data_IF_691377800490
#
_entry.id   IF_691377800490
#
_cell.length_a   1.000
_cell.length_b   1.000
_cell.length_c   1.000
_cell.angle_alpha   90.00
_cell.angle_beta   90.00
_cell.angle_gamma   90.00
#
_symmetry.space_group_name_H-M   'P 1'
#
loop_
_entity.id
_entity.type
_entity.pdbx_description
1 polymer ?
#
# COMPACT_ATOMS: atom_id res chain seq x y z
N UNK A 1 20.62 -9.58 17.86
CA UNK A 1 19.25 -9.89 18.45
C UNK A 1 18.89 -10.33 16.76
N UNK A 2 17.81 -11.35 17.15
CA UNK A 2 16.90 -11.98 15.76
C UNK A 2 16.37 -11.10 15.34
N UNK A 3 16.33 -10.76 13.97
CA UNK A 3 15.26 -9.86 13.06
C UNK A 3 14.14 -10.54 12.15
N UNK A 4 13.88 -11.55 13.06
CA UNK A 4 12.54 -12.33 12.52
C UNK A 4 11.92 -12.67 13.26
N UNK A 5 10.92 -13.31 13.06
CA UNK A 5 9.52 -13.68 13.78
C UNK A 5 10.06 -15.02 14.69
N UNK A 6 9.80 -15.72 15.61
CA UNK A 6 10.19 -17.05 16.20
C UNK A 6 8.99 -17.59 16.48
N UNK A 7 7.76 -16.90 17.02
CA UNK A 7 6.13 -17.24 17.36
C UNK A 7 5.68 -18.10 16.41
N UNK A 8 4.65 -18.86 16.43
CA UNK A 8 3.78 -19.85 15.69
C UNK A 8 2.65 -19.02 15.83
N UNK A 9 1.63 -19.06 14.78
CA UNK A 9 0.62 -18.45 14.38
C UNK A 9 -0.22 -18.92 15.57
N UNK A 10 -0.22 -19.73 16.26
CA UNK A 10 -1.40 -19.90 17.72
C UNK A 10 -0.64 -19.01 19.00
N UNK A 11 0.70 -19.12 19.07
CA UNK A 11 1.45 -18.58 20.32
C UNK A 11 1.00 -17.40 19.94
N UNK A 12 0.99 -16.77 19.15
CA UNK A 12 0.41 -14.93 18.35
C UNK A 12 -1.03 -14.96 19.24
N UNK A 13 -1.71 -15.43 18.39
CA UNK A 13 -2.63 -15.29 19.17
C UNK A 13 -3.11 -15.21 20.45
N UNK A 14 -2.96 -15.84 20.93
CA UNK A 14 -2.77 -16.33 22.24
C UNK A 14 -2.18 -15.43 23.05
N UNK A 15 -1.08 -14.59 22.73
CA UNK A 15 -0.35 -13.15 23.39
C UNK A 15 -1.61 -12.19 23.11
N UNK A 16 -1.85 -11.78 21.96
CA UNK A 16 -3.01 -10.98 21.64
C UNK A 16 -4.09 -11.14 22.55
N UNK A 17 -4.77 -12.09 22.85
CA UNK A 17 -5.72 -12.52 23.82
C UNK A 17 -5.54 -12.04 25.02
N UNK A 18 -4.47 -12.67 25.82
CA UNK A 18 -3.36 -11.60 27.04
C UNK A 18 -3.28 -10.85 27.34
N UNK A 19 -3.35 -9.73 26.02
CA UNK A 19 -2.73 -8.59 26.26
C UNK A 19 -4.34 -8.04 26.22
N UNK A 20 -4.87 -8.84 25.73
CA UNK A 20 -6.67 -7.86 25.60
C UNK A 20 -6.53 -6.79 25.20
N UNK A 21 -5.63 -5.89 24.15
CA UNK A 21 -5.61 -4.81 23.84
C UNK A 21 -6.12 -4.51 22.23
N UNK A 22 -7.02 -3.68 21.53
CA UNK A 22 -7.86 -3.15 20.69
C UNK A 22 -6.47 -3.17 19.67
N UNK A 23 -6.60 -3.38 18.61
CA UNK A 23 -5.21 -3.05 17.33
C UNK A 23 -6.14 -2.44 16.38
N UNK A 24 -5.43 -1.74 15.49
CA UNK A 24 -5.73 -0.46 14.52
C UNK A 24 -4.96 -1.57 13.71
N UNK A 25 -5.58 -1.95 12.27
CA UNK A 25 -5.15 -2.04 11.08
C UNK A 25 -5.36 -0.92 9.99
N UNK A 26 -4.25 -0.76 10.13
CA UNK A 26 -3.60 0.54 8.42
C UNK A 26 -2.67 -0.19 7.45
N UNK A 27 -2.43 0.80 6.59
CA UNK A 27 -1.75 0.80 5.27
C UNK A 27 -1.41 2.25 4.95
N UNK A 28 -0.03 2.00 4.70
CA UNK A 28 0.99 3.36 4.07
C UNK A 28 1.44 2.15 2.91
N UNK A 29 1.91 3.51 2.03
CA UNK A 29 3.06 3.65 0.87
C UNK A 29 3.79 5.03 0.83
N UNK A 30 4.91 4.96 0.47
CA UNK A 30 5.92 5.52 0.40
C UNK A 30 6.77 5.44 -0.72
N UNK A 31 6.90 6.44 -1.91
CA UNK A 31 8.25 6.18 -2.86
C UNK A 31 9.49 7.11 -2.39
N UNK A 32 10.45 6.53 -2.50
CA UNK A 32 11.92 7.26 -1.94
C UNK A 32 13.10 6.38 -2.65
N UNK A 33 13.94 6.72 -2.34
CA UNK A 33 15.32 6.04 -2.89
C UNK A 33 15.55 6.37 -1.61
N UNK A 34 15.64 5.16 -1.41
CA UNK A 34 16.10 4.26 -0.11
C UNK A 34 17.86 3.28 -0.73
N UNK A 35 18.93 4.09 -0.52
CA UNK A 35 19.88 3.44 -0.30
C UNK A 35 20.30 1.98 -0.27
N UNK A 36 20.20 1.99 1.38
CA UNK A 36 20.33 0.74 1.41
C UNK A 36 19.32 -0.30 2.81
N UNK A 37 18.42 -0.95 1.61
CA UNK A 37 17.12 -1.44 1.93
C UNK A 37 16.99 -2.52 2.96
N UNK A 38 18.33 -2.86 2.67
CA UNK A 38 18.30 -4.13 4.05
C UNK A 38 18.51 -3.58 5.78
N UNK A 39 19.55 -2.56 5.54
CA UNK A 39 19.60 -1.40 6.67
C UNK A 39 18.41 -1.37 7.28
N UNK A 40 17.81 -0.58 6.60
CA UNK A 40 15.97 0.19 6.68
C UNK A 40 15.42 -0.59 7.13
N UNK A 41 15.12 -1.83 6.44
CA UNK A 41 14.05 -3.19 6.88
C UNK A 41 14.67 -3.72 8.65
N UNK A 42 16.13 -3.25 9.01
CA UNK A 42 16.50 -3.75 10.15
C UNK A 42 15.96 -3.04 10.72
N UNK A 43 16.01 -1.41 10.99
CA UNK A 43 16.04 -0.19 11.89
C UNK A 43 14.53 -0.31 12.08
N UNK A 44 13.51 -0.65 10.84
CA UNK A 44 12.33 -0.50 11.18
C UNK A 44 11.72 -2.05 11.85
N UNK A 45 12.29 -3.09 11.35
CA UNK A 45 12.27 -4.97 12.50
C UNK A 45 12.28 -4.33 13.93
N UNK A 46 13.38 -3.30 14.25
CA UNK A 46 13.72 -2.87 16.20
C UNK A 46 12.97 -1.94 16.61
N UNK A 47 12.32 -1.32 15.27
CA UNK A 47 11.71 -0.10 16.30
C UNK A 47 10.35 -0.52 15.83
N UNK A 48 9.28 -1.29 15.17
CA UNK A 48 8.43 -1.97 15.41
C UNK A 48 7.88 -3.32 15.99
N UNK A 49 9.13 -3.99 16.08
CA UNK A 49 8.75 -4.88 16.91
C UNK A 49 8.48 -4.74 18.81
N UNK A 50 9.30 -3.73 19.30
CA UNK A 50 9.03 -2.92 20.16
C UNK A 50 8.15 -2.42 20.79
N UNK A 51 6.84 -1.78 19.62
CA UNK A 51 5.45 -1.75 19.45
C UNK A 51 4.52 -2.75 19.59
N UNK A 52 4.92 -4.08 19.67
CA UNK A 52 4.42 -5.25 19.22
C UNK A 52 3.22 -4.88 18.19
N UNK A 53 4.17 -3.79 16.96
CA UNK A 53 3.55 -4.05 15.89
C UNK A 53 3.46 -5.52 14.75
N UNK A 54 2.74 -6.03 14.59
CA UNK A 54 2.14 -7.29 13.25
C UNK A 54 1.79 -6.57 11.41
N UNK A 55 2.12 -7.34 10.71
CA UNK A 55 2.20 -6.69 9.79
C UNK A 55 2.84 -7.50 8.59
N UNK A 56 2.76 -6.80 7.01
CA UNK A 56 3.36 -7.32 6.36
C UNK A 56 4.21 -5.59 5.19
N UNK A 57 5.40 -5.89 5.37
CA UNK A 57 5.92 -4.84 4.85
C UNK A 57 7.08 -4.74 4.15
N UNK A 58 6.77 -4.33 2.93
CA UNK A 58 8.42 -4.45 1.18
C UNK A 58 8.78 -3.39 1.67
N UNK A 59 10.20 -3.27 1.50
CA UNK A 59 11.40 -2.41 1.29
C UNK A 59 11.73 -2.58 -0.03
N UNK A 60 12.05 -1.71 -0.88
CA UNK A 60 12.83 -1.33 -1.91
C UNK A 60 13.52 -0.22 -2.08
N UNK A 61 14.91 -0.58 -3.04
CA UNK A 61 15.72 0.79 -3.07
C UNK A 61 14.62 2.06 -3.58
N UNK A 62 13.03 1.42 -4.03
CA UNK A 62 12.14 2.85 -4.42
C UNK A 62 11.41 2.59 -3.40
N UNK A 63 11.24 1.90 -2.20
CA UNK A 63 10.50 2.70 -1.02
C UNK A 63 10.25 1.85 -0.25
N UNK A 64 9.06 2.35 0.49
CA UNK A 64 8.10 0.98 1.28
C UNK A 64 6.44 0.95 0.69
N UNK A 65 5.96 -0.44 1.53
CA UNK A 65 4.47 -0.51 1.58
C UNK A 65 4.11 -1.52 2.48
N UNK A 66 3.55 -1.07 3.24
CA UNK A 66 3.04 -1.96 4.56
C UNK A 66 1.08 -1.99 5.11
N UNK A 67 1.20 -3.07 5.05
CA UNK A 67 -0.11 -3.63 5.31
C UNK A 67 0.29 -4.03 6.82
N UNK A 68 -0.31 -3.61 8.24
CA UNK A 68 -0.25 -3.64 9.66
C UNK A 68 -1.15 -3.89 10.18
N UNK A 69 -1.21 -4.70 11.26
CA UNK A 69 -1.96 -3.67 12.43
C UNK A 69 -1.26 -3.60 14.24
N UNK A 70 -1.14 -2.38 14.75
CA UNK A 70 -0.66 -2.47 15.80
C UNK A 70 -1.60 -1.82 17.37
N UNK A 71 -1.10 -2.33 18.52
CA UNK A 71 -1.99 -1.81 19.42
C UNK A 71 -2.28 -0.41 19.13
N UNK A 72 -3.65 0.02 19.76
CA UNK A 72 -4.89 1.22 19.77
C UNK A 72 -3.98 2.09 20.25
N UNK A 73 -3.28 1.89 21.88
CA UNK A 73 -2.48 2.79 22.60
C UNK A 73 -1.14 3.45 21.77
N UNK A 74 -0.63 2.59 21.13
CA UNK A 74 0.54 2.35 20.14
C UNK A 74 0.67 3.64 19.36
N UNK A 75 -0.75 4.27 18.74
CA UNK A 75 -0.44 4.80 17.56
C UNK A 75 0.33 5.97 17.27
N UNK A 76 0.28 6.73 18.38
CA UNK A 76 1.12 7.88 18.56
C UNK A 76 2.84 7.90 18.43
N UNK A 77 3.34 6.70 19.45
CA UNK A 77 4.55 6.03 19.13
C UNK A 77 4.83 5.35 18.34
N UNK A 78 4.00 5.03 17.13
CA UNK A 78 4.58 4.26 15.86
C UNK A 78 4.49 5.48 15.13
N UNK A 79 3.41 6.66 15.21
CA UNK A 79 3.76 7.83 14.23
C UNK A 79 5.20 8.07 14.61
N UNK A 80 6.06 8.90 15.92
CA UNK A 80 7.04 8.89 15.69
C UNK A 80 8.07 8.26 14.80
N UNK A 81 7.96 6.89 14.73
CA UNK A 81 8.96 6.24 14.36
C UNK A 81 9.51 6.40 12.41
N UNK A 82 7.99 6.96 12.04
CA UNK A 82 7.79 7.18 10.71
C UNK A 82 8.48 8.78 10.69
N UNK A 83 8.03 9.69 11.28
CA UNK A 83 8.67 10.94 11.76
C UNK A 83 10.45 10.91 11.57
N UNK A 84 10.96 10.21 12.03
CA UNK A 84 12.40 9.59 11.85
C UNK A 84 13.21 9.69 10.35
N UNK A 85 12.28 9.48 9.07
CA UNK A 85 12.80 9.41 8.25
C UNK A 85 12.02 10.74 7.31
N UNK A 86 12.70 11.48 6.37
CA UNK A 86 12.42 12.71 6.31
C UNK A 86 10.81 12.48 4.74
N UNK A 87 11.07 11.34 4.24
CA UNK A 87 10.28 11.00 2.90
C UNK A 87 9.02 10.47 3.67
N UNK A 88 8.73 10.19 4.78
CA UNK A 88 7.85 9.06 6.07
C UNK A 88 6.97 10.88 6.51
N UNK A 89 7.85 11.25 6.75
CA UNK A 89 7.24 12.85 7.52
C UNK A 89 5.96 12.82 7.44
N UNK A 90 4.69 13.15 8.16
CA UNK A 90 3.58 13.63 8.24
C UNK A 90 2.91 12.69 7.07
N UNK A 91 3.04 11.35 7.07
CA UNK A 91 2.39 10.46 5.81
C UNK A 91 1.42 9.80 6.39
N UNK A 92 0.28 10.04 5.35
CA UNK A 92 -1.32 9.19 5.65
C UNK A 92 -0.85 7.79 6.07
N UNK A 93 -1.61 7.51 6.92
CA UNK A 93 -2.28 5.95 7.33
C UNK A 93 -3.56 5.95 7.09
N UNK A 94 -4.00 4.86 6.09
CA UNK A 94 -5.27 4.36 5.67
C UNK A 94 -5.81 3.36 6.95
N UNK A 95 -6.40 3.95 8.00
CA UNK A 95 -7.25 3.21 9.03
C UNK A 95 -8.54 2.51 8.34
N UNK A 96 -7.97 0.87 8.67
CA UNK A 96 -9.32 0.23 8.63
C UNK A 96 -10.87 0.77 9.31
N UNK A 97 -11.81 0.69 8.41
CA UNK A 97 -13.31 0.85 8.66
C UNK A 97 -13.53 -0.28 10.02
N UNK A 98 -13.50 -1.21 9.45
CA UNK A 98 -13.31 -2.58 10.68
C UNK A 98 -11.66 -3.06 11.06
N UNK A 99 -11.72 -3.38 12.36
CA UNK A 99 -10.69 -4.16 13.06
C UNK A 99 -10.69 -4.94 13.66
N UNK A 100 -9.62 -5.90 13.13
CA UNK A 100 -9.74 -7.80 13.55
C UNK A 100 -8.42 -7.23 14.34
N UNK A 101 -8.31 -7.49 15.63
CA UNK A 101 -6.97 -7.81 16.29
C UNK A 101 -6.23 -9.35 15.75
N UNK A 102 -6.48 -9.93 14.83
CA UNK A 102 -5.65 -11.15 14.39
C UNK A 102 -5.44 -11.21 12.78
N UNK A 103 -5.59 -9.50 12.50
CA UNK A 103 -5.34 -9.16 10.88
C UNK A 103 -4.12 -9.31 10.51
N UNK A 104 -2.94 -9.27 11.59
CA UNK A 104 -1.70 -9.91 11.28
C UNK A 104 -1.05 -10.42 12.47
N UNK A 105 -0.59 -12.15 12.28
CA UNK A 105 0.00 -12.56 13.84
C UNK A 105 1.73 -12.40 12.88
N UNK A 106 2.07 -12.41 12.64
CA UNK A 106 3.73 -11.92 12.50
C UNK A 106 4.51 -10.37 11.92
N UNK A 107 4.96 -10.18 12.50
CA UNK A 107 5.77 -8.74 12.08
C UNK A 107 6.59 -9.41 10.92
N UNK A 108 6.73 -9.06 9.77
CA UNK A 108 7.40 -9.49 8.51
C UNK A 108 7.97 -8.40 6.93
N UNK A 109 8.97 -7.90 7.62
CA UNK A 109 9.94 -6.80 6.67
C UNK A 109 10.02 -7.67 5.58
N UNK A 110 10.08 -7.25 4.24
CA UNK A 110 10.89 -8.25 3.60
C UNK A 110 11.74 -7.19 2.38
N UNK A 111 12.79 -7.30 2.37
CA UNK A 111 13.49 -6.64 1.05
C UNK A 111 12.81 -7.20 -0.37
N UNK A 112 12.94 -6.42 -1.59
CA UNK A 112 12.33 -7.09 -2.52
C UNK A 112 13.02 -5.79 -3.13
N UNK A 113 12.93 -5.85 -4.98
CA UNK A 113 12.83 -5.71 -5.93
C UNK A 113 11.95 -4.61 -6.18
N UNK A 114 11.31 -4.61 -5.66
CA UNK A 114 9.90 -3.48 -5.76
C UNK A 114 8.95 -4.09 -4.51
N UNK A 115 8.93 -2.68 -4.15
CA UNK A 115 7.37 -2.59 -3.27
C UNK A 115 6.00 -2.63 -3.82
N UNK A 116 5.85 -2.85 -4.95
CA UNK A 116 4.55 -3.50 -5.68
C UNK A 116 4.89 -3.82 -7.37
N UNK A 117 4.58 -5.24 -7.43
CA UNK A 117 5.14 -5.91 -8.60
C UNK A 117 4.53 -5.53 -10.06
N UNK A 118 5.02 -4.44 -10.48
CA UNK A 118 4.44 -3.81 -11.45
C UNK A 118 4.88 -4.55 -13.21
N UNK A 119 6.00 -4.67 -13.09
CA UNK A 119 6.66 -5.50 -14.41
C UNK A 119 7.33 -4.24 -15.10
N UNK A 120 7.09 -3.12 -14.72
CA UNK A 120 8.00 -1.80 -15.32
C UNK A 120 9.44 -2.17 -15.56
N UNK A 121 10.20 -1.55 -16.56
CA UNK A 121 11.72 -1.06 -16.10
C UNK A 121 11.97 0.31 -15.85
N UNK A 122 12.48 0.47 -14.46
CA UNK A 122 12.62 1.39 -13.88
C UNK A 122 13.22 2.43 -14.84
N UNK A 123 14.32 2.50 -15.05
CA UNK A 123 14.98 3.45 -16.16
C UNK A 123 14.10 4.22 -16.53
N UNK A 124 12.95 3.90 -16.90
CA UNK A 124 11.95 4.52 -18.00
C UNK A 124 10.91 5.39 -17.21
N UNK A 125 11.41 5.94 -16.51
CA UNK A 125 10.18 6.97 -15.60
C UNK A 125 11.42 7.21 -13.91
N UNK A 126 10.59 8.52 -13.28
CA UNK A 126 10.91 8.58 -12.29
C UNK A 126 9.25 8.44 -11.16
N UNK A 127 10.14 7.25 -9.97
CA UNK A 127 8.96 6.43 -9.21
C UNK A 127 8.51 7.27 -8.17
N UNK A 128 9.38 9.12 -8.39
CA UNK A 128 8.98 10.22 -7.12
C UNK A 128 8.01 10.88 -7.83
N UNK A 129 7.89 11.21 -9.41
CA UNK A 129 6.92 11.77 -10.20
C UNK A 129 5.59 10.96 -9.53
N UNK A 130 4.84 11.44 -8.54
CA UNK A 130 3.49 11.52 -8.45
C UNK A 130 2.05 11.85 -9.26
N UNK A 131 1.08 11.07 -9.40
CA UNK A 131 0.40 11.70 -9.84
C UNK A 131 -0.86 12.61 -9.19
N UNK A 132 -1.83 13.12 -9.77
CA UNK A 132 -2.91 14.19 -9.09
C UNK A 132 -3.58 13.49 -8.30
N UNK A 133 -3.54 13.69 -6.72
CA UNK A 133 -4.21 13.08 -5.97
C UNK A 133 -5.59 13.66 -5.55
N UNK A 134 -6.67 13.26 -6.10
CA UNK A 134 -7.69 13.85 -5.67
C UNK A 134 -8.55 13.12 -4.50
N UNK A 135 -9.23 13.97 -4.30
CA UNK A 135 -10.10 13.67 -2.59
C UNK A 135 -11.46 13.49 -2.89
N UNK A 136 -11.86 11.95 -1.73
CA UNK A 136 -13.02 11.94 -2.47
C UNK A 136 -14.54 12.38 -3.04
N UNK A 137 -14.21 13.86 -2.60
CA UNK A 137 -15.49 14.31 -3.49
C UNK A 137 -15.32 14.73 -5.00
N UNK A 138 -13.76 15.86 -5.35
CA UNK A 138 -13.10 15.66 -6.21
C UNK A 138 -13.40 14.38 -7.04
N UNK A 139 -13.13 13.27 -6.48
CA UNK A 139 -13.07 12.29 -7.21
C UNK A 139 -14.72 11.56 -8.13
N UNK A 140 -15.65 12.06 -6.90
CA UNK A 140 -16.91 11.15 -7.19
C UNK A 140 -17.42 12.47 -8.29
N UNK A 141 -16.81 14.37 -8.26
CA UNK A 141 -17.47 14.90 -9.07
C UNK A 141 -17.00 14.47 -10.59
N UNK A 142 -15.48 14.12 -10.45
CA UNK A 142 -14.99 13.50 -12.16
C UNK A 142 -15.49 12.46 -12.37
N UNK A 143 -15.86 11.28 -11.48
CA UNK A 143 -16.80 9.82 -11.77
C UNK A 143 -18.34 9.92 -12.84
N UNK A 144 -18.49 11.28 -12.81
CA UNK A 144 -20.03 11.63 -13.07
C UNK A 144 -19.80 12.43 -14.05
N UNK A 145 -18.84 12.82 -14.60
CA UNK A 145 -18.17 14.20 -15.73
C UNK A 145 -17.87 13.08 -17.18
N UNK A 146 -18.93 12.88 -17.87
CA UNK A 146 -18.81 11.99 -19.58
C UNK A 146 -17.54 11.88 -20.26
N UNK A 147 -16.70 13.10 -19.96
CA UNK A 147 -16.04 13.21 -20.40
C UNK A 147 -14.19 12.63 -19.48
N UNK A 148 -14.74 11.84 -18.50
CA UNK A 148 -13.99 10.87 -17.77
C UNK A 148 -14.20 9.33 -18.42
N UNK A 149 -12.50 9.22 -18.13
CA UNK A 149 -12.48 7.43 -18.31
C UNK A 149 -12.00 7.06 -16.86
N UNK A 150 -12.81 6.11 -16.59
CA UNK A 150 -12.38 5.88 -14.92
C UNK A 150 -12.28 4.08 -14.97
N UNK A 151 -10.59 3.82 -14.37
CA UNK A 151 -9.92 2.72 -14.62
C UNK A 151 -9.74 2.62 -13.17
N UNK A 152 -10.03 1.02 -13.27
CA UNK A 152 -9.66 0.00 -11.75
C UNK A 152 -8.09 -0.56 -11.99
N UNK A 153 -7.43 -0.09 -11.41
CA UNK A 153 -6.09 -0.50 -11.36
C UNK A 153 -5.80 -2.11 -10.30
N UNK A 154 -7.20 -2.84 -9.50
CA UNK A 154 -7.22 -3.95 -9.09
C UNK A 154 -7.18 -5.06 -9.84
N UNK A 155 -6.47 -6.43 -9.68
CA UNK A 155 -7.01 -7.52 -9.89
C UNK A 155 -8.38 -8.02 -10.35
N UNK A 156 -8.68 -8.43 -11.07
CA UNK A 156 -10.31 -9.11 -11.74
C UNK A 156 -10.70 -9.47 -10.12
N UNK A 157 -10.56 -10.45 -9.33
CA UNK A 157 -11.18 -10.49 -8.01
C UNK A 157 -11.42 -9.38 -7.17
N UNK A 158 -10.54 -8.38 -7.34
CA UNK A 158 -10.85 -7.03 -6.32
C UNK A 158 -12.31 -6.46 -6.79
N UNK A 159 -12.22 -6.45 -8.23
CA UNK A 159 -13.43 -5.41 -9.17
C UNK A 159 -14.70 -6.79 -9.27
N UNK A 160 -14.44 -8.01 -9.01
CA UNK A 160 -15.61 -8.55 -8.82
C UNK A 160 -16.67 -8.27 -7.99
N UNK A 161 -16.23 -8.38 -6.55
CA UNK A 161 -16.18 -7.71 -5.37
C UNK A 161 -17.15 -6.70 -5.24
N UNK A 162 -16.89 -5.85 -5.55
CA UNK A 162 -17.23 -4.26 -6.36
C UNK A 162 -16.36 -3.52 -7.04
N UNK A 163 -16.63 -2.49 -7.98
CA UNK A 163 -16.18 -1.54 -8.48
C UNK A 163 -16.95 -0.24 -8.87
N UNK A 164 -16.57 0.90 -9.16
CA UNK A 164 -17.00 2.03 -9.48
C UNK A 164 -17.75 2.18 -10.69
N UNK A 165 -19.03 2.48 -10.91
CA UNK A 165 -19.70 2.39 -12.03
C UNK A 165 -19.03 2.80 -13.38
N UNK A 166 -19.16 1.83 -14.58
CA UNK A 166 -18.55 2.37 -15.52
C UNK A 166 -16.75 2.43 -15.86
N UNK A 167 -16.15 2.01 -14.81
CA UNK A 167 -14.79 1.68 -14.14
C UNK A 167 -14.50 0.49 -15.61
N UNK A 168 -13.35 0.70 -16.26
CA UNK A 168 -12.75 -0.14 -17.27
C UNK A 168 -11.87 -0.87 -15.67
N UNK A 169 -12.38 -2.25 -16.21
CA UNK A 169 -11.57 -3.82 -15.14
C UNK A 169 -10.77 -4.31 -16.19
N UNK A 170 -9.36 -4.64 -15.98
CA UNK A 170 -9.06 -5.31 -17.09
C UNK A 170 -9.24 -6.96 -16.29
N UNK A 171 -9.56 -8.38 -17.07
CA UNK A 171 -9.26 -9.33 -17.09
C UNK A 171 -7.78 -10.05 -16.49
N UNK A 172 -7.57 -9.67 -15.26
CA UNK A 172 -6.11 -9.92 -14.88
C UNK A 172 -5.52 -10.64 -14.03
N UNK A 173 -4.90 -11.54 -13.35
CA UNK A 173 -4.10 -12.70 -12.42
C UNK A 173 -3.55 -11.40 -11.56
N UNK A 174 -2.91 -10.07 -12.19
CA UNK A 174 -2.11 -9.57 -11.72
C UNK A 174 -1.71 -8.53 -12.49
N UNK A 175 -1.25 -6.64 -11.38
CA UNK A 175 -1.36 -5.95 -11.61
C UNK A 175 -0.30 -5.46 -12.73
N UNK A 176 0.71 -6.70 -12.91
CA UNK A 176 1.66 -6.31 -13.73
C UNK A 176 0.88 -6.71 -15.44
N UNK A 177 0.33 -7.47 -15.65
CA UNK A 177 -0.44 -7.70 -16.44
C UNK A 177 -1.54 -7.00 -17.04
N UNK A 178 -1.72 -6.04 -16.15
CA UNK A 178 -3.13 -4.98 -16.20
C UNK A 178 -2.52 -4.29 -16.58
N UNK A 179 -1.12 -3.41 -16.67
CA UNK A 179 -0.87 -2.29 -17.49
C UNK A 179 -0.27 -2.08 -19.01
N UNK A 180 0.24 -3.14 -19.55
CA UNK A 180 0.17 -3.22 -20.81
C UNK A 180 -1.23 -3.25 -21.37
N UNK A 181 -2.63 -4.16 -21.07
CA UNK A 181 -3.81 -3.64 -21.73
C UNK A 181 -4.63 -2.34 -21.18
N UNK A 182 -4.18 -1.82 -20.12
CA UNK A 182 -5.36 -0.59 -19.94
C UNK A 182 -4.40 0.74 -21.04
N UNK A 183 -3.18 0.75 -20.81
CA UNK A 183 -1.95 1.56 -21.59
C UNK A 183 -3.00 1.13 -23.27
N UNK A 184 -3.01 -0.08 -24.22
CA UNK A 184 -3.58 -0.31 -25.36
C UNK A 184 -4.98 0.67 -25.24
N UNK A 185 -5.53 -0.18 -24.12
CA UNK A 185 -6.94 0.34 -24.35
C UNK A 185 -7.62 1.90 -24.27
N UNK A 186 -6.38 2.90 -23.53
CA UNK A 186 -6.42 3.95 -23.61
C UNK A 186 -5.61 4.96 -24.56
N UNK A 187 -4.87 4.32 -25.55
CA UNK A 187 -4.14 5.14 -26.48
C UNK A 187 -4.27 5.95 -27.32
N UNK A 188 -5.49 5.83 -27.63
CA UNK A 188 -6.34 6.99 -28.35
C UNK A 188 -7.19 8.00 -27.14
N UNK A 189 -7.36 7.75 -26.13
CA UNK A 189 -7.68 8.40 -25.17
C UNK A 189 -7.03 9.71 -23.99
N UNK A 190 -5.65 9.46 -24.15
CA UNK A 190 -4.54 9.98 -23.30
C UNK A 190 -4.57 11.81 -23.34
N UNK A 191 -5.15 12.08 -24.48
CA UNK A 191 -4.99 14.00 -24.63
C UNK A 191 -6.17 14.42 -24.60
N UNK A 192 -7.56 13.48 -24.81
CA UNK A 192 -8.39 14.35 -25.12
C UNK A 192 -9.59 13.89 -23.51
N UNK A 193 -9.37 13.02 -22.57
CA UNK A 193 -10.37 12.74 -21.58
C UNK A 193 -9.30 12.43 -20.50
N UNK A 194 -10.52 12.81 -19.38
CA UNK A 194 -9.88 12.57 -18.42
C UNK A 194 -9.39 11.33 -17.46
N UNK A 195 -8.24 10.56 -17.20
CA UNK A 195 -8.04 9.24 -16.86
C UNK A 195 -8.40 9.52 -15.20
N UNK A 196 -9.30 8.85 -15.00
CA UNK A 196 -9.23 8.71 -13.56
C UNK A 196 -9.21 7.18 -13.14
N UNK A 197 -8.19 7.09 -12.01
CA UNK A 197 -7.65 5.75 -12.01
C UNK A 197 -7.63 5.48 -10.61
N UNK A 198 -8.28 4.07 -9.89
CA UNK A 198 -7.98 4.17 -8.34
C UNK A 198 -7.90 2.50 -8.27
N UNK A 199 -7.22 2.44 -6.98
CA UNK A 199 -6.93 1.08 -6.45
C UNK A 199 -7.37 1.23 -4.87
N UNK A 200 -6.73 -0.07 -4.63
CA UNK A 200 -7.30 -0.33 -2.46
C UNK A 200 -6.86 0.76 -1.99
N UNK A 201 -5.53 1.12 -1.85
CA UNK A 201 -4.16 1.83 -1.35
C UNK A 201 -3.85 2.80 -2.05
N UNK A 202 -3.95 3.15 -3.25
CA UNK A 202 -3.51 4.13 -4.14
C UNK A 202 -1.81 3.54 -4.65
N UNK A 203 -1.07 3.27 -4.23
CA UNK A 203 0.14 2.46 -4.85
C UNK A 203 0.41 2.25 -6.07
N UNK A 204 -0.70 1.36 -6.85
CA UNK A 204 -0.60 1.05 -8.14
C UNK A 204 -0.72 1.75 -8.63
N UNK A 205 -2.22 3.13 -8.57
CA UNK A 205 -2.06 4.28 -9.27
C UNK A 205 -0.95 5.26 -9.61
N UNK A 206 -0.08 5.13 -8.61
CA UNK A 206 1.40 5.78 -9.04
C UNK A 206 2.18 5.45 -10.07
N UNK A 207 2.32 4.43 -10.57
CA UNK A 207 2.73 3.68 -11.11
C UNK A 207 2.34 3.32 -13.03
N UNK A 208 0.54 3.56 -12.72
CA UNK A 208 -0.01 4.28 -14.08
C UNK A 208 0.51 5.00 -15.15
#
# INVERSE_FOLDING_TARGET
MQLYNTLSAEERAQLINEAGKQRLTLSFYAYAKIENPKQFRDELFIAWNALDALGRIYVAHEGINAQMSIPADQLEAFRETLEAYDFMKGIRLNVAVEQDDYSFLKLTIKVRHKIVADGLNDDTFDVTNKGIHLKADEFNTLLEDPNTIVVDFRNHYESEVGHFEGAITPDVETFRESLPIINEQLQEHKEDKNLLMYCTGGIRCEKA
#
